data_IF_320956459645
#
_entry.id   IF_320956459645
#
_cell.length_a   1.000
_cell.length_b   1.000
_cell.length_c   1.000
_cell.angle_alpha   90.00
_cell.angle_beta   90.00
_cell.angle_gamma   90.00
#
_symmetry.space_group_name_H-M   'P 1'
#
loop_
_entity.id
_entity.type
_entity.pdbx_description
1 polymer ?
#
# COMPACT_ATOMS: atom_id res chain seq x y z
N UNK A 1 -19.19 -31.45 29.45
CA UNK A 1 -18.60 -31.16 28.15
C UNK A 1 -19.12 -29.40 28.01
N UNK A 2 -18.14 -28.70 27.08
CA UNK A 2 -18.39 -27.27 26.45
C UNK A 2 -19.91 -27.88 25.61
N UNK A 3 -20.97 -26.83 25.18
CA UNK A 3 -21.27 -26.69 23.81
C UNK A 3 -20.54 -26.62 22.49
N UNK A 4 -20.98 -26.95 21.51
CA UNK A 4 -20.44 -27.43 20.34
C UNK A 4 -21.00 -25.57 20.04
N UNK A 5 -20.12 -24.47 19.43
CA UNK A 5 -20.27 -23.33 18.80
C UNK A 5 -20.72 -23.92 17.57
N UNK A 6 -21.76 -22.74 16.80
CA UNK A 6 -22.17 -23.02 15.42
C UNK A 6 -20.66 -22.46 14.52
N UNK A 7 -20.56 -23.01 13.10
CA UNK A 7 -19.44 -22.72 12.24
C UNK A 7 -19.20 -21.24 12.24
N UNK A 8 -20.41 -21.27 12.02
CA UNK A 8 -20.64 -19.20 11.45
C UNK A 8 -20.52 -18.47 12.60
N UNK A 9 -20.58 -18.90 14.13
CA UNK A 9 -20.40 -18.24 15.37
C UNK A 9 -18.11 -18.23 15.47
N UNK A 10 -17.86 -19.22 15.17
CA UNK A 10 -16.71 -19.65 14.86
C UNK A 10 -15.38 -18.96 13.74
N UNK A 11 -16.20 -18.02 13.14
CA UNK A 11 -16.29 -17.43 11.94
C UNK A 11 -16.36 -15.86 12.19
N UNK A 12 -17.00 -15.56 13.05
CA UNK A 12 -16.79 -14.27 13.74
C UNK A 12 -16.15 -14.30 14.54
N UNK A 13 -15.67 -14.85 15.27
CA UNK A 13 -15.23 -14.75 16.27
C UNK A 13 -13.49 -14.61 16.17
N UNK A 14 -13.39 -15.45 15.22
CA UNK A 14 -11.99 -16.06 15.07
C UNK A 14 -10.96 -14.18 14.28
N UNK A 15 -11.59 -13.65 13.35
CA UNK A 15 -11.25 -12.70 12.73
C UNK A 15 -11.26 -11.48 14.00
N UNK A 16 -12.64 -11.09 14.84
CA UNK A 16 -12.41 -9.87 15.63
C UNK A 16 -12.27 -10.32 17.13
N UNK A 17 -11.48 -11.55 17.54
CA UNK A 17 -10.72 -11.90 18.61
C UNK A 17 -9.21 -12.08 18.33
N UNK A 18 -8.95 -11.47 17.20
CA UNK A 18 -7.22 -11.43 16.75
C UNK A 18 -7.16 -9.85 16.29
N UNK A 19 -6.13 -8.67 16.54
CA UNK A 19 -6.12 -7.75 15.82
C UNK A 19 -6.18 -7.33 14.30
N UNK A 20 -7.57 -6.77 14.32
CA UNK A 20 -7.75 -6.39 12.61
C UNK A 20 -6.81 -5.68 12.23
N UNK A 21 -5.95 -4.29 12.76
CA UNK A 21 -4.76 -3.75 12.55
C UNK A 21 -3.72 -3.40 13.12
N UNK A 22 -2.33 -4.02 13.62
CA UNK A 22 -1.35 -3.09 14.37
C UNK A 22 0.02 -3.55 13.59
N UNK A 23 0.76 -2.30 13.58
CA UNK A 23 1.66 -2.37 12.80
C UNK A 23 2.90 -3.30 12.73
N UNK A 24 3.18 -4.31 11.79
CA UNK A 24 3.75 -5.60 11.05
C UNK A 24 4.99 -6.24 12.48
N UNK A 25 5.65 -4.57 12.50
CA UNK A 25 7.01 -4.91 12.65
C UNK A 25 6.97 -5.49 14.36
N UNK A 26 5.95 -5.15 14.88
CA UNK A 26 5.95 -5.56 16.62
C UNK A 26 5.01 -6.72 16.63
N UNK A 27 3.34 -6.96 15.89
CA UNK A 27 2.49 -7.71 16.38
C UNK A 27 2.61 -9.17 15.88
N UNK A 28 3.23 -8.63 14.41
CA UNK A 28 2.94 -10.30 13.27
C UNK A 28 2.67 -11.83 14.14
N UNK A 29 3.98 -11.38 15.03
CA UNK A 29 4.56 -12.99 16.12
C UNK A 29 3.11 -13.07 16.83
N UNK A 30 2.26 -12.05 17.03
CA UNK A 30 1.10 -12.57 17.89
C UNK A 30 -0.13 -12.66 17.33
N UNK A 31 -0.51 -11.94 16.08
CA UNK A 31 -1.59 -11.91 15.04
C UNK A 31 -1.22 -13.63 14.58
N UNK A 32 0.00 -14.46 14.35
CA UNK A 32 0.10 -15.83 14.39
C UNK A 32 -0.36 -16.43 15.04
N UNK A 33 0.26 -16.20 16.66
CA UNK A 33 0.32 -17.12 18.05
C UNK A 33 -1.03 -17.28 18.48
N UNK A 34 -2.09 -16.41 18.07
CA UNK A 34 -3.42 -16.40 17.72
C UNK A 34 -4.29 -17.62 17.16
N UNK A 35 -3.95 -17.34 16.38
CA UNK A 35 -4.51 -17.95 14.85
C UNK A 35 -3.94 -19.56 14.86
N UNK A 36 -3.09 -19.58 15.82
CA UNK A 36 -2.86 -21.38 15.58
C UNK A 36 -3.26 -21.54 16.89
N UNK A 37 -3.18 -20.83 18.22
CA UNK A 37 -4.10 -21.00 19.08
C UNK A 37 -5.69 -21.70 18.81
N UNK A 38 -6.28 -20.89 18.14
CA UNK A 38 -7.71 -21.52 17.72
C UNK A 38 -7.67 -22.43 16.71
N UNK A 39 -6.63 -22.75 16.35
CA UNK A 39 -6.82 -24.15 15.64
C UNK A 39 -6.04 -25.44 15.83
N UNK A 40 -5.81 -25.30 17.50
CA UNK A 40 -5.95 -26.25 18.23
C UNK A 40 -6.85 -26.53 19.32
N UNK A 41 -8.12 -25.70 19.58
CA UNK A 41 -9.12 -25.55 20.09
C UNK A 41 -10.17 -27.00 19.98
N UNK A 42 -10.22 -27.59 18.43
CA UNK A 42 -10.92 -28.53 18.07
C UNK A 42 -10.85 -28.65 16.55
N UNK A 43 -10.99 -29.62 16.18
CA UNK A 43 -11.22 -29.58 14.90
C UNK A 43 -11.96 -28.96 13.67
N UNK A 44 -12.93 -28.28 14.61
CA UNK A 44 -14.26 -27.42 13.83
C UNK A 44 -13.49 -26.26 13.70
N UNK A 45 -12.79 -25.53 14.79
CA UNK A 45 -11.84 -24.36 15.26
C UNK A 45 -11.21 -24.32 13.81
N UNK A 46 -10.73 -25.33 13.26
CA UNK A 46 -9.27 -25.72 12.46
C UNK A 46 -8.88 -25.14 11.20
N UNK A 47 -10.67 -25.14 10.48
CA UNK A 47 -11.11 -24.64 9.02
C UNK A 47 -10.65 -23.21 9.07
N UNK A 48 -11.43 -22.20 10.14
CA UNK A 48 -11.64 -21.24 10.50
C UNK A 48 -10.44 -20.20 10.40
N UNK A 49 -9.72 -20.98 11.86
CA UNK A 49 -8.45 -20.51 11.67
C UNK A 49 -7.56 -20.64 10.63
N UNK A 50 -7.43 -21.62 9.90
CA UNK A 50 -6.91 -21.62 8.42
C UNK A 50 -6.89 -20.59 7.45
N UNK A 51 -8.56 -20.26 7.49
CA UNK A 51 -8.88 -19.25 6.67
C UNK A 51 -8.71 -17.78 6.84
N UNK A 52 -8.10 -17.28 7.92
CA UNK A 52 -8.29 -16.14 8.77
C UNK A 52 -6.36 -16.15 8.58
N UNK A 53 -5.66 -17.62 8.94
CA UNK A 53 -4.61 -17.35 8.47
C UNK A 53 -3.69 -17.20 7.28
N UNK A 54 -4.72 -17.50 6.37
CA UNK A 54 -4.53 -17.56 4.57
C UNK A 54 -4.97 -16.24 4.37
N UNK A 55 -5.96 -15.49 4.92
CA UNK A 55 -6.40 -14.12 4.61
C UNK A 55 -5.18 -13.06 4.84
N UNK A 56 -4.41 -12.84 5.07
CA UNK A 56 -2.75 -12.13 5.06
C UNK A 56 -1.71 -12.71 4.89
N UNK A 57 -1.02 -13.17 3.89
CA UNK A 57 -0.12 -13.87 3.62
C UNK A 57 1.53 -13.30 3.81
N UNK A 58 2.26 -13.21 4.63
CA UNK A 58 3.45 -12.59 4.76
C UNK A 58 4.45 -13.63 4.35
N UNK A 59 5.23 -13.00 3.56
CA UNK A 59 6.75 -13.84 2.77
C UNK A 59 7.39 -13.05 3.34
N UNK A 60 9.09 -13.66 3.96
CA UNK A 60 9.84 -12.67 4.42
C UNK A 60 11.13 -13.41 3.80
N UNK A 61 11.23 -13.90 2.36
CA UNK A 61 12.29 -14.34 2.02
C UNK A 61 11.89 -14.76 0.31
N UNK A 62 12.82 -14.37 -0.16
CA UNK A 62 12.44 -14.41 -1.85
C UNK A 62 12.49 -15.91 -2.55
N UNK A 63 13.40 -16.68 -1.40
CA UNK A 63 13.29 -18.50 -1.51
C UNK A 63 11.62 -19.45 -1.23
N UNK A 64 11.13 -18.84 0.42
CA UNK A 64 9.80 -18.88 0.31
C UNK A 64 8.51 -18.44 -0.95
N UNK A 65 8.59 -17.07 -1.51
CA UNK A 65 8.53 -16.76 -2.74
C UNK A 65 7.99 -17.48 -3.90
N UNK A 66 9.33 -18.16 -4.36
CA UNK A 66 10.32 -18.82 -5.79
C UNK A 66 9.06 -20.31 -5.32
N UNK A 67 9.38 -20.63 -3.87
CA UNK A 67 8.48 -22.11 -3.73
C UNK A 67 7.07 -22.04 -3.94
N UNK A 68 6.12 -21.26 -4.04
CA UNK A 68 4.44 -21.07 -4.59
C UNK A 68 4.29 -21.79 -3.35
N UNK A 69 4.32 -22.33 -2.87
CA UNK A 69 3.25 -23.55 -1.55
C UNK A 69 2.96 -22.79 -0.81
N UNK A 70 3.21 -21.38 -0.12
CA UNK A 70 2.28 -20.55 0.29
C UNK A 70 1.16 -20.08 0.06
N UNK A 71 1.37 -19.43 -1.46
CA UNK A 71 0.35 -18.91 -2.09
C UNK A 71 -0.78 -19.99 -2.92
N UNK A 72 -0.02 -21.36 -3.38
CA UNK A 72 -0.87 -22.43 -3.70
C UNK A 72 -1.76 -23.24 -2.78
N UNK A 73 -1.37 -23.14 -1.49
CA UNK A 73 -2.22 -23.35 0.14
C UNK A 73 -3.24 -22.75 0.06
N UNK A 74 -2.81 -21.32 -0.10
CA UNK A 74 -3.98 -19.95 0.72
C UNK A 74 -5.35 -20.43 -1.00
N UNK A 75 -4.53 -20.12 -1.80
CA UNK A 75 -5.46 -20.42 -2.83
C UNK A 75 -6.54 -22.10 -2.97
N UNK A 76 -5.53 -23.07 -2.33
CA UNK A 76 -6.36 -24.25 -2.22
C UNK A 76 -7.14 -24.06 -1.03
N UNK A 77 -7.11 -23.45 0.02
CA UNK A 77 -8.15 -22.51 1.30
C UNK A 77 -9.41 -21.84 0.65
N UNK A 78 -8.81 -21.78 -0.21
CA UNK A 78 -10.17 -20.23 -1.23
C UNK A 78 -10.12 -18.75 -0.48
N UNK A 79 -9.35 -18.66 0.14
CA UNK A 79 -8.47 -17.36 0.72
C UNK A 79 -7.22 -16.71 0.73
N UNK A 80 -7.32 -15.57 0.09
CA UNK A 80 -5.91 -15.53 -0.25
C UNK A 80 -6.05 -13.62 -0.51
N UNK A 81 -6.37 -12.73 0.19
CA UNK A 81 -6.94 -11.69 -0.30
C UNK A 81 -5.51 -10.11 -0.22
N UNK A 82 -4.92 -10.60 0.63
CA UNK A 82 -3.71 -9.30 1.19
C UNK A 82 -2.61 -10.05 1.01
N UNK A 83 -1.43 -9.57 0.72
CA UNK A 83 -0.03 -10.35 0.10
C UNK A 83 0.70 -9.26 0.04
N UNK A 84 1.83 -9.35 1.60
CA UNK A 84 3.24 -8.46 1.86
C UNK A 84 4.29 -9.62 1.25
N UNK A 85 5.19 -9.11 0.53
CA UNK A 85 6.81 -9.79 0.37
C UNK A 85 7.40 -8.50 0.70
N UNK A 86 8.51 -8.82 1.86
CA UNK A 86 9.30 -8.13 1.86
C UNK A 86 10.14 -8.55 2.72
N UNK A 87 11.50 -7.87 2.70
CA UNK A 87 13.09 -8.68 3.09
C UNK A 87 13.79 -7.70 4.03
N UNK A 88 13.53 -7.06 5.50
CA UNK A 88 13.87 -6.59 6.10
C UNK A 88 15.72 -6.57 5.83
N UNK A 89 16.00 -6.40 4.90
CA UNK A 89 18.00 -6.21 4.59
C UNK A 89 18.50 -4.86 4.11
N UNK A 90 19.89 -4.88 4.31
CA UNK A 90 20.66 -3.85 3.92
C UNK A 90 20.81 -3.50 2.32
N UNK A 91 20.39 -4.02 1.57
CA UNK A 91 20.47 -4.51 0.07
C UNK A 91 18.91 -4.70 -0.58
N UNK A 92 17.93 -4.33 -1.33
CA UNK A 92 17.04 -4.78 -1.80
C UNK A 92 17.47 -5.81 -2.73
N UNK A 93 16.71 -6.79 -2.68
CA UNK A 93 16.68 -7.97 -3.82
C UNK A 93 15.95 -7.87 -4.77
N UNK A 94 16.47 -8.09 -5.87
CA UNK A 94 15.64 -8.86 -7.60
C UNK A 94 14.26 -9.26 -6.88
N UNK A 95 13.18 -8.73 -7.28
CA UNK A 95 11.83 -8.92 -7.42
C UNK A 95 12.08 -10.61 -8.36
N UNK A 96 11.29 -11.61 -7.85
CA UNK A 96 10.63 -12.49 -9.01
C UNK A 96 9.26 -13.10 -8.77
N UNK A 97 8.53 -11.96 -8.91
CA UNK A 97 6.88 -12.00 -7.71
C UNK A 97 6.80 -13.27 -8.76
N UNK A 98 5.51 -13.94 -7.99
CA UNK A 98 5.22 -15.45 -8.92
C UNK A 98 3.74 -14.61 -9.58
N UNK A 99 2.83 -15.82 -9.99
CA UNK A 99 1.30 -15.02 -9.96
C UNK A 99 0.66 -15.05 -9.01
N UNK A 100 0.15 -13.89 -9.11
CA UNK A 100 -0.53 -13.57 -7.97
C UNK A 100 -2.11 -13.20 -8.10
N UNK A 101 -2.64 -14.06 -9.44
CA UNK A 101 -4.02 -13.87 -9.52
C UNK A 101 -4.60 -15.05 -7.92
N UNK A 102 -5.79 -13.86 -8.29
CA UNK A 102 -7.11 -13.80 -6.98
C UNK A 102 -6.42 -13.33 -5.48
N UNK A 103 -5.34 -12.83 -5.60
CA UNK A 103 -4.60 -11.58 -4.63
C UNK A 103 -5.38 -10.51 -4.88
N UNK A 104 -5.52 -9.46 -4.11
CA UNK A 104 -6.30 -8.04 -4.30
C UNK A 104 -5.46 -7.59 -4.14
N UNK A 105 -5.18 -7.28 -2.98
CA UNK A 105 -4.17 -6.31 -2.11
C UNK A 105 -2.53 -6.93 -2.06
N UNK A 106 -1.53 -5.96 -2.73
CA UNK A 106 -0.26 -5.83 -2.36
C UNK A 106 0.62 -5.30 -1.61
N UNK A 107 1.48 -5.24 -1.17
CA UNK A 107 2.40 -4.87 -0.30
C UNK A 107 3.34 -5.38 -0.56
N UNK A 108 4.50 -4.42 -0.99
CA UNK A 108 6.24 -4.75 -1.22
C UNK A 108 6.93 -3.90 -0.16
N UNK A 109 7.84 -4.44 0.04
CA UNK A 109 9.05 -3.67 0.98
C UNK A 109 10.51 -4.10 0.97
N UNK A 110 11.25 -3.13 0.62
CA UNK A 110 12.67 -3.39 0.48
C UNK A 110 13.41 -4.54 -0.85
N UNK A 111 12.22 -3.86 -2.13
CA UNK A 111 11.80 -4.72 -3.35
C UNK A 111 12.60 -3.93 -4.17
N UNK A 112 13.67 -4.63 -5.04
CA UNK A 112 14.06 -3.74 -6.47
C UNK A 112 12.56 -4.86 -7.40
N UNK A 113 12.24 -3.52 -8.25
CA UNK A 113 11.16 -4.12 -9.56
C UNK A 113 11.84 -3.83 -10.54
N UNK A 114 10.87 -4.80 -11.53
CA UNK A 114 11.28 -5.08 -13.47
C UNK A 114 9.97 -5.00 -13.40
N UNK A 115 10.10 -4.24 -14.73
CA UNK A 115 8.72 -4.54 -15.67
C UNK A 115 7.95 -5.53 -15.75
N UNK A 116 8.26 -6.57 -15.46
CA UNK A 116 8.21 -8.16 -15.54
C UNK A 116 7.38 -8.28 -14.31
N UNK A 117 7.48 -7.72 -13.15
CA UNK A 117 7.04 -7.92 -11.73
C UNK A 117 5.17 -6.83 -11.65
N UNK A 118 5.82 -5.63 -12.45
CA UNK A 118 4.88 -4.86 -12.43
C UNK A 118 3.81 -4.98 -13.21
N UNK A 119 4.24 -5.90 -14.59
CA UNK A 119 3.12 -6.44 -15.58
C UNK A 119 2.27 -7.90 -14.38
N UNK A 120 2.72 -8.46 -13.43
CA UNK A 120 2.59 -9.35 -12.41
C UNK A 120 1.36 -8.91 -10.81
N UNK A 121 1.26 -7.24 -10.96
CA UNK A 121 0.89 -6.91 -9.94
C UNK A 121 -0.79 -5.96 -11.14
N UNK A 122 -0.85 -6.32 -11.95
CA UNK A 122 -1.79 -5.06 -12.86
C UNK A 122 -3.26 -5.62 -12.38
N UNK A 123 -3.65 -6.97 -11.76
CA UNK A 123 -4.68 -7.08 -11.57
C UNK A 123 -4.99 -6.88 -10.60
N UNK A 124 -4.31 -6.13 -9.13
CA UNK A 124 -4.87 -5.99 -8.17
C UNK A 124 -5.36 -4.62 -7.89
N UNK A 125 -6.39 -4.16 -6.55
CA UNK A 125 -7.19 -3.52 -5.95
C UNK A 125 -6.78 -2.40 -5.70
N UNK A 126 -5.93 -3.07 -4.46
CA UNK A 126 -4.95 -1.95 -3.66
C UNK A 126 -3.48 -2.21 -3.59
N UNK A 127 -2.60 -0.89 -3.93
CA UNK A 127 -0.90 -1.63 -3.67
C UNK A 127 0.02 -0.40 -3.21
N UNK A 128 0.46 -0.97 -2.05
CA UNK A 128 1.86 -0.29 -1.44
C UNK A 128 3.31 -0.97 -2.23
N UNK A 129 3.91 0.47 -1.79
CA UNK A 129 5.06 -0.34 -2.17
C UNK A 129 6.06 1.25 -0.92
N UNK A 130 6.96 0.11 -0.53
CA UNK A 130 7.88 0.92 0.83
C UNK A 130 9.39 0.25 0.85
N UNK A 131 9.85 1.62 0.71
CA UNK A 131 11.84 1.50 0.67
C UNK A 131 11.80 0.60 -0.99
N UNK A 132 11.23 0.85 -2.37
CA UNK A 132 11.28 -0.12 -3.29
C UNK A 132 12.26 0.44 -4.86
N UNK A 133 12.64 -0.09 -4.89
CA UNK A 133 13.84 0.39 -6.52
C UNK A 133 12.87 -0.06 -7.37
N UNK A 134 12.65 1.12 -8.19
CA UNK A 134 12.04 0.58 -9.69
C UNK A 134 13.72 0.85 -10.96
N UNK A 135 14.13 -0.01 -10.94
CA UNK A 135 15.38 -0.43 -11.93
C UNK A 135 14.77 -1.46 -12.83
N UNK A 136 14.76 -1.11 -14.42
CA UNK A 136 14.94 -2.35 -14.97
C UNK A 136 16.39 -1.76 -16.15
N UNK A 137 17.39 -2.56 -16.06
CA UNK A 137 18.76 -2.68 -17.10
C UNK A 137 18.24 -2.45 -18.57
N UNK A 138 19.17 -2.25 -19.92
CA UNK A 138 18.28 -0.84 -19.93
C UNK A 138 17.33 -0.78 -21.00
N UNK A 139 16.49 -0.15 -20.74
CA UNK A 139 15.50 -0.40 -21.92
C UNK A 139 15.71 -0.25 -22.65
N UNK A 140 15.12 -1.01 -23.99
CA UNK A 140 14.95 -1.07 -25.42
C UNK A 140 13.65 -0.12 -26.55
N UNK A 141 12.81 -0.35 -25.62
CA UNK A 141 11.48 0.52 -25.53
C UNK A 141 11.30 1.91 -24.48
N UNK A 142 11.22 3.01 -25.13
CA UNK A 142 10.77 3.77 -24.09
C UNK A 142 9.48 4.16 -23.65
N UNK A 143 8.33 3.46 -24.50
CA UNK A 143 7.13 3.63 -24.93
C UNK A 143 6.18 2.68 -23.80
N UNK A 144 6.85 2.39 -22.60
CA UNK A 144 6.27 1.31 -21.82
C UNK A 144 5.65 1.96 -20.23
N UNK A 145 4.11 1.73 -20.59
CA UNK A 145 3.56 2.46 -19.38
C UNK A 145 2.67 1.24 -18.70
N UNK A 146 3.03 0.44 -17.80
CA UNK A 146 1.96 -0.62 -16.96
C UNK A 146 0.93 0.26 -16.60
N UNK A 147 -0.28 -0.65 -16.95
CA UNK A 147 -1.78 0.16 -16.90
C UNK A 147 -2.08 -1.15 -15.97
N UNK A 148 -2.96 -0.41 -14.68
CA UNK A 148 -3.49 -1.19 -13.36
C UNK A 148 -5.25 -1.04 -13.60
N UNK A 149 -5.92 -1.58 -14.23
CA UNK A 149 -7.06 -1.63 -14.96
C UNK A 149 -8.01 -1.48 -13.62
N UNK A 150 -7.90 -2.29 -12.57
CA UNK A 150 -8.69 -2.60 -11.37
C UNK A 150 -8.49 -1.60 -9.92
N UNK A 151 -6.58 -1.15 -9.86
CA UNK A 151 -6.60 0.15 -9.09
C UNK A 151 -7.08 0.83 -8.31
N UNK A 152 -7.50 0.59 -7.31
CA UNK A 152 -8.58 1.99 -6.83
C UNK A 152 -7.23 2.56 -5.69
N UNK A 153 -6.10 1.53 -4.55
CA UNK A 153 -5.56 2.65 -3.89
C UNK A 153 -4.38 2.43 -4.23
N UNK A 154 -3.47 2.96 -4.48
CA UNK A 154 -2.07 3.30 -4.22
C UNK A 154 -1.04 3.71 -3.04
N UNK A 155 -0.23 3.27 -2.67
CA UNK A 155 0.81 4.07 -1.63
C UNK A 155 2.21 3.57 -2.76
N UNK A 156 3.39 4.93 -2.24
CA UNK A 156 4.57 5.03 -2.61
C UNK A 156 5.26 5.79 -1.51
N UNK A 157 5.68 4.68 -0.77
CA UNK A 157 6.43 5.41 0.39
C UNK A 157 7.99 4.98 0.43
N UNK A 158 9.35 6.10 0.06
CA UNK A 158 10.25 5.96 -0.34
C UNK A 158 10.85 5.22 -1.91
N UNK A 159 10.01 5.48 -2.41
CA UNK A 159 9.97 5.04 -3.91
C UNK A 159 10.75 5.63 -4.80
N UNK A 160 11.96 4.83 -5.11
CA UNK A 160 12.94 5.29 -6.04
C UNK A 160 12.62 4.86 -7.43
N UNK A 161 13.04 5.39 -8.29
CA UNK A 161 12.86 5.73 -9.67
C UNK A 161 14.53 5.63 -10.17
N UNK A 162 14.85 4.86 -11.31
CA UNK A 162 16.43 5.05 -12.45
C UNK A 162 15.64 5.88 -12.96
N UNK A 163 16.25 6.83 -13.34
CA UNK A 163 15.52 7.90 -14.11
C UNK A 163 16.79 6.74 -16.17
N UNK A 164 17.91 6.43 -15.61
CA UNK A 164 18.67 5.69 -16.84
C UNK A 164 17.41 4.52 -16.85
N UNK A 165 16.89 4.16 -15.97
CA UNK A 165 16.80 2.46 -16.27
C UNK A 165 14.97 2.33 -15.37
N UNK A 166 13.99 3.37 -16.00
CA UNK A 166 12.93 3.61 -15.74
C UNK A 166 12.26 4.77 -16.81
N UNK A 167 11.05 4.92 -17.22
CA UNK A 167 10.29 5.88 -18.02
C UNK A 167 10.18 6.79 -16.58
N UNK A 168 9.86 8.48 -16.84
CA UNK A 168 9.43 9.57 -15.97
C UNK A 168 8.67 9.28 -15.23
N UNK A 169 7.83 9.94 -13.66
CA UNK A 169 7.11 10.10 -13.14
C UNK A 169 5.90 10.26 -14.68
N UNK A 170 6.04 11.21 -15.43
CA UNK A 170 5.06 11.80 -16.09
C UNK A 170 4.70 10.64 -17.39
N UNK A 171 5.40 10.22 -17.14
CA UNK A 171 4.71 8.53 -18.45
C UNK A 171 4.28 7.51 -17.62
N UNK A 172 4.59 7.06 -16.72
CA UNK A 172 3.86 6.05 -16.20
C UNK A 172 2.74 6.45 -15.03
N UNK A 173 2.51 7.88 -14.44
CA UNK A 173 1.85 8.19 -13.93
C UNK A 173 0.22 8.95 -15.02
N UNK A 174 -0.21 8.26 -15.39
CA UNK A 174 -1.46 8.62 -15.81
C UNK A 174 -3.10 8.48 -15.47
N UNK A 175 -3.95 8.79 -16.03
CA UNK A 175 -5.09 8.22 -15.83
C UNK A 175 -5.36 7.30 -16.75
N UNK A 176 -5.14 7.06 -17.91
CA UNK A 176 -4.66 5.95 -18.50
C UNK A 176 -4.11 4.56 -18.14
N UNK A 177 -2.81 4.90 -17.23
CA UNK A 177 -2.47 3.48 -16.43
C UNK A 177 -3.22 3.32 -15.07
N UNK A 178 -3.66 4.61 -14.43
CA UNK A 178 -4.79 4.36 -13.48
C UNK A 178 -6.02 4.68 -13.80
N UNK A 179 -6.83 4.24 -14.30
CA UNK A 179 -8.64 4.54 -14.54
C UNK A 179 -9.52 5.00 -13.47
N UNK A 180 -9.14 3.81 -12.63
CA UNK A 180 -10.00 3.70 -11.06
C UNK A 180 -9.42 3.94 -9.89
N UNK A 181 -8.11 4.94 -9.94
CA UNK A 181 -7.31 5.33 -8.76
C UNK A 181 -7.94 6.58 -8.02
N UNK A 182 -8.49 5.88 -6.91
CA UNK A 182 -8.79 7.01 -5.87
C UNK A 182 -8.41 7.48 -4.34
N UNK A 183 -7.87 6.74 -4.16
CA UNK A 183 -6.89 6.79 -3.09
C UNK A 183 -5.38 6.57 -3.34
N UNK A 184 -4.33 8.14 -3.16
CA UNK A 184 -3.09 7.86 -3.52
C UNK A 184 -2.19 8.32 -1.94
N UNK A 185 -1.33 7.64 -1.67
CA UNK A 185 -0.46 7.87 -0.87
C UNK A 185 0.89 8.35 -0.56
N UNK A 186 1.69 8.85 -0.50
CA UNK A 186 2.94 9.52 -1.25
C UNK A 186 3.84 9.77 0.16
N UNK A 187 5.27 9.31 0.42
CA UNK A 187 6.10 9.60 1.51
C UNK A 187 7.57 9.95 1.28
N UNK A 188 8.49 10.05 1.51
CA UNK A 188 9.39 10.56 1.20
C UNK A 188 10.07 10.53 2.52
N UNK A 189 11.00 9.57 3.18
CA UNK A 189 12.04 9.73 4.35
C UNK A 189 13.66 10.46 4.02
N UNK A 190 14.08 10.24 2.78
CA UNK A 190 15.06 11.40 2.62
C UNK A 190 14.16 12.59 1.65
N UNK A 191 15.02 13.63 1.28
CA UNK A 191 14.75 14.89 0.67
C UNK A 191 14.80 14.50 -1.05
N UNK A 192 14.28 14.94 -1.71
CA UNK A 192 14.52 15.32 -3.50
C UNK A 192 16.17 15.09 -3.68
N UNK A 193 16.62 14.52 -4.00
CA UNK A 193 18.10 14.56 -3.62
C UNK A 193 18.72 13.40 -4.17
N UNK A 194 18.23 12.48 -5.00
CA UNK A 194 18.69 11.13 -5.55
C UNK A 194 19.56 11.21 -6.77
N UNK A 195 20.09 11.10 -7.47
CA UNK A 195 20.36 10.93 -9.12
C UNK A 195 19.07 10.00 -9.65
N UNK A 196 17.93 10.50 -10.04
CA UNK A 196 17.06 9.91 -10.85
C UNK A 196 15.54 10.34 -10.66
N UNK A 197 15.48 11.71 -9.24
CA UNK A 197 13.76 12.12 -9.10
C UNK A 197 13.95 12.99 -9.97
N UNK A 198 12.45 13.05 -10.46
CA UNK A 198 11.88 13.84 -11.05
C UNK A 198 11.10 14.74 -10.96
N UNK A 199 10.61 15.77 -9.90
CA UNK A 199 10.16 16.36 -9.37
C UNK A 199 8.72 17.02 -10.01
N UNK A 200 9.40 17.70 -11.19
CA UNK A 200 8.65 18.60 -12.17
C UNK A 200 7.38 16.79 -12.88
N UNK A 201 7.85 15.58 -13.32
CA UNK A 201 7.15 15.05 -13.96
C UNK A 201 6.10 14.54 -13.02
N UNK A 202 6.68 14.47 -11.31
CA UNK A 202 5.72 14.06 -10.33
C UNK A 202 4.62 15.17 -10.23
N UNK A 203 4.83 16.18 -10.18
CA UNK A 203 4.11 17.36 -10.12
C UNK A 203 2.61 17.16 -11.36
N UNK A 204 3.38 17.02 -12.64
CA UNK A 204 2.60 16.89 -14.00
C UNK A 204 1.92 15.44 -13.93
N UNK A 205 2.39 14.03 -12.82
CA UNK A 205 1.45 13.16 -12.97
C UNK A 205 0.29 13.55 -11.92
N UNK A 206 0.73 14.60 -10.90
CA UNK A 206 -0.42 14.43 -9.85
C UNK A 206 -1.45 15.55 -10.49
N UNK A 207 -0.80 16.53 -11.18
CA UNK A 207 -2.07 17.41 -12.03
C UNK A 207 -2.70 16.87 -12.99
N UNK A 208 -2.55 15.33 -13.77
CA UNK A 208 -3.56 14.80 -14.25
C UNK A 208 -3.97 14.20 -13.70
N UNK A 209 -3.59 13.29 -12.60
CA UNK A 209 -4.60 12.29 -11.49
C UNK A 209 -5.90 13.15 -10.75
N UNK A 210 -5.09 14.42 -10.54
CA UNK A 210 -5.69 14.98 -9.14
C UNK A 210 -7.49 14.97 -9.47
N UNK A 211 -8.19 15.21 -10.27
CA UNK A 211 -9.51 15.53 -11.04
C UNK A 211 -10.29 14.00 -10.54
N UNK A 212 -9.39 13.09 -10.27
CA UNK A 212 -10.17 11.70 -9.84
C UNK A 212 -9.99 11.02 -8.46
N UNK A 213 -9.51 11.98 -7.78
CA UNK A 213 -8.56 11.65 -6.28
C UNK A 213 -9.22 11.82 -5.26
N UNK A 214 -10.31 11.07 -4.68
CA UNK A 214 -10.95 11.28 -3.58
C UNK A 214 -10.40 11.22 -2.36
N UNK A 215 -9.03 10.90 -1.97
CA UNK A 215 -8.32 10.82 -0.90
C UNK A 215 -7.22 11.07 -1.42
N UNK A 216 -6.01 11.52 -0.55
CA UNK A 216 -4.49 12.19 -0.56
C UNK A 216 -4.47 11.91 0.64
N UNK A 217 -3.22 11.44 0.69
CA UNK A 217 -1.93 11.46 1.86
C UNK A 217 -0.35 11.41 1.75
N UNK A 218 -0.32 12.46 2.30
CA UNK A 218 1.75 12.84 2.25
C UNK A 218 2.26 12.81 3.16
N UNK A 219 3.58 12.37 3.16
CA UNK A 219 4.37 12.52 4.28
C UNK A 219 5.39 12.54 3.72
N UNK A 220 6.59 13.89 4.58
CA UNK A 220 7.51 14.41 4.35
C UNK A 220 8.72 14.27 5.05
N UNK A 221 9.99 14.09 5.05
CA UNK A 221 10.53 14.30 6.45
C UNK A 221 11.16 15.42 5.98
N UNK A 222 11.30 16.11 5.39
CA UNK A 222 11.82 17.55 5.15
C UNK A 222 11.18 18.81 4.89
N UNK A 223 12.27 19.66 4.65
CA UNK A 223 11.28 21.54 5.65
C UNK A 223 10.75 22.04 4.11
N UNK A 224 9.48 22.19 4.72
CA UNK A 224 7.69 23.01 3.62
C UNK A 224 8.25 23.18 2.39
N UNK A 225 9.49 23.34 1.44
CA UNK A 225 8.99 23.80 0.11
C UNK A 225 8.59 22.65 -0.76
N UNK A 226 8.68 21.45 -0.17
CA UNK A 226 8.34 20.38 -1.14
C UNK A 226 6.62 20.05 -1.23
N UNK A 227 6.10 21.13 -0.13
CA UNK A 227 4.65 21.15 -0.55
C UNK A 227 4.35 22.07 -1.35
N UNK A 228 5.05 22.89 -1.91
CA UNK A 228 4.71 23.55 -3.23
C UNK A 228 4.86 22.96 -4.62
N UNK A 229 5.60 21.83 -4.71
CA UNK A 229 5.87 20.62 -5.73
C UNK A 229 4.14 20.28 -6.20
N UNK A 230 3.41 20.29 -4.93
CA UNK A 230 1.86 19.69 -5.60
C UNK A 230 0.73 20.64 -5.92
N UNK A 231 0.63 20.09 -6.70
CA UNK A 231 -0.62 21.21 -7.75
C UNK A 231 -1.80 21.04 -7.18
N UNK A 232 -1.60 21.94 -6.07
CA UNK A 232 -3.14 21.76 -5.09
C UNK A 232 -4.74 22.10 -5.85
N UNK A 233 -4.38 23.07 -7.08
CA UNK A 233 -6.04 23.72 -7.74
C UNK A 233 -6.40 22.43 -8.72
N UNK A 234 -5.67 21.01 -8.59
CA UNK A 234 -5.79 20.48 -9.46
C UNK A 234 -6.70 18.86 -9.00
N UNK A 235 -6.75 19.15 -7.73
CA UNK A 235 -7.23 17.93 -6.91
C UNK A 235 -9.17 18.22 -6.47
N UNK A 236 -9.50 18.50 -7.69
CA UNK A 236 -11.11 19.00 -7.64
C UNK A 236 -12.15 17.83 -7.29
N UNK A 237 -11.76 16.73 -7.24
CA UNK A 237 -12.51 15.71 -6.30
C UNK A 237 -12.52 15.15 -5.14
N UNK A 238 -11.72 15.81 -4.65
CA UNK A 238 -10.58 15.45 -3.31
C UNK A 238 -11.55 15.86 -1.78
N UNK A 239 -12.10 14.55 -1.64
CA UNK A 239 -12.63 14.56 0.09
C UNK A 239 -12.15 14.31 1.20
N UNK A 240 -10.82 14.08 1.08
CA UNK A 240 -9.90 13.44 2.19
C UNK A 240 -8.51 13.52 1.77
N UNK A 241 -8.05 14.73 2.61
CA UNK A 241 -6.37 14.82 2.77
C UNK A 241 -5.84 14.98 3.97
N UNK A 242 -4.95 14.53 3.99
CA UNK A 242 -4.12 13.96 5.33
C UNK A 242 -2.23 14.53 5.04
N UNK A 243 -1.96 15.34 5.88
CA UNK A 243 -1.01 15.65 5.46
C UNK A 243 0.54 15.35 6.75
N UNK A 244 1.13 14.22 6.98
CA UNK A 244 2.05 13.85 8.07
C UNK A 244 3.05 14.60 8.56
N UNK A 245 3.76 15.11 9.65
CA UNK A 245 4.86 16.18 9.60
C UNK A 245 5.89 14.81 10.01
N UNK A 246 7.32 15.81 9.52
CA UNK A 246 8.45 15.20 9.28
C UNK A 246 8.87 14.15 10.78
N UNK A 247 8.01 13.43 11.48
CA UNK A 247 8.22 12.73 12.64
C UNK A 247 7.89 11.91 13.19
N UNK A 248 6.56 11.29 12.58
CA UNK A 248 5.94 10.08 12.24
C UNK A 248 6.75 9.14 11.56
N UNK A 249 6.84 8.31 11.79
CA UNK A 249 7.28 6.62 11.21
C UNK A 249 6.47 6.75 10.18
N UNK A 250 7.20 6.41 8.32
CA UNK A 250 6.07 5.90 7.01
C UNK A 250 5.04 5.19 7.72
N UNK A 251 5.51 3.87 8.35
CA UNK A 251 4.97 2.69 8.79
C UNK A 251 3.15 3.49 9.48
N UNK A 252 2.81 3.96 10.31
CA UNK A 252 1.88 4.77 10.90
C UNK A 252 0.94 5.82 9.36
N UNK A 253 1.69 5.94 8.20
CA UNK A 253 1.09 6.52 7.41
C UNK A 253 0.33 5.48 6.77
N UNK A 254 0.57 4.27 6.15
CA UNK A 254 -0.16 2.98 5.64
C UNK A 254 -1.71 3.00 6.71
N UNK A 255 -1.88 3.42 8.00
CA UNK A 255 -2.84 2.46 8.68
C UNK A 255 -3.53 3.75 8.99
N UNK A 256 -3.42 4.77 8.77
CA UNK A 256 -4.42 6.23 9.26
C UNK A 256 -5.19 6.35 7.40
N UNK A 257 -5.26 6.15 6.60
CA UNK A 257 -6.00 6.64 5.38
C UNK A 257 -7.62 5.92 5.93
N UNK A 258 -8.06 5.25 6.75
CA UNK A 258 -9.04 4.42 7.05
C UNK A 258 -9.40 4.57 8.53
N UNK A 259 -8.82 5.93 9.24
CA UNK A 259 -8.82 6.04 10.84
C UNK A 259 -10.47 7.43 11.36
N UNK A 260 -10.36 8.22 10.17
CA UNK A 260 -11.10 8.97 9.88
C UNK A 260 -12.89 9.18 9.44
N UNK A 261 -13.81 8.76 10.12
CA UNK A 261 -14.98 8.98 10.17
C UNK A 261 -15.53 9.06 11.91
N UNK A 262 -15.68 9.50 12.91
CA UNK A 262 -16.55 10.33 13.65
C UNK A 262 -17.89 9.68 13.12
N UNK A 263 -18.46 8.59 13.64
CA UNK A 263 -20.07 8.55 13.33
C UNK A 263 -21.05 9.39 14.18
N UNK A 264 -21.22 10.63 14.01
CA UNK A 264 -22.00 12.05 14.02
C UNK A 264 -21.44 13.03 14.78
N UNK A 265 -22.46 14.00 15.41
CA UNK A 265 -21.08 14.94 16.06
C UNK A 265 -21.48 15.05 17.84
N UNK A 266 -19.95 14.71 18.40
CA UNK A 266 -19.90 15.33 19.17
C UNK A 266 -18.53 15.58 19.16
N UNK A 267 -18.71 16.44 20.10
CA UNK A 267 -17.77 18.06 20.69
C UNK A 267 -16.77 18.05 20.97
N UNK A 268 -15.10 18.14 19.70
CA UNK A 268 -14.15 18.51 19.78
C UNK A 268 -14.00 19.01 18.71
N UNK A 269 -12.15 19.73 18.94
CA UNK A 269 -12.50 20.20 17.83
C UNK A 269 -11.72 20.22 16.65
N UNK A 270 -12.23 19.89 15.27
CA UNK A 270 -11.78 19.71 14.02
C UNK A 270 -11.68 20.87 13.32
N UNK A 271 -10.88 21.05 12.57
CA UNK A 271 -10.34 22.54 11.53
C UNK A 271 -10.77 21.91 10.47
N UNK A 272 -12.21 22.00 9.89
CA UNK A 272 -12.67 21.63 8.65
C UNK A 272 -12.26 22.45 7.36
N UNK A 273 -11.01 22.32 6.70
CA UNK A 273 -10.23 23.72 5.59
C UNK A 273 -11.03 23.20 4.63
N UNK A 274 -11.93 24.35 4.23
CA UNK A 274 -12.69 24.28 2.81
C UNK A 274 -11.70 24.69 2.11
N UNK A 275 -12.04 24.83 0.63
CA UNK A 275 -10.67 24.89 -0.41
C UNK A 275 -10.49 25.84 -0.14
N UNK A 276 -11.35 27.49 0.21
CA UNK A 276 -10.89 28.86 0.58
C UNK A 276 -9.94 29.09 1.94
N UNK A 277 -9.31 27.90 2.14
CA UNK A 277 -8.28 28.34 2.94
C UNK A 277 -6.81 27.86 2.48
N UNK A 278 -6.55 27.46 1.49
CA UNK A 278 -5.25 27.42 0.72
C UNK A 278 -4.89 28.52 -0.02
N UNK A 279 -5.56 29.56 -0.09
CA UNK A 279 -4.88 30.37 -0.51
C UNK A 279 -4.10 31.66 0.61
N UNK A 280 -4.49 31.17 1.61
CA UNK A 280 -3.68 32.33 2.67
C UNK A 280 -2.37 31.08 3.13
N UNK A 281 -2.31 30.03 2.48
CA UNK A 281 -0.72 29.63 2.89
C UNK A 281 0.19 29.52 2.13
N UNK A 282 -0.56 30.52 1.02
CA UNK A 282 1.02 31.21 -0.19
C UNK A 282 1.73 32.96 0.28
N UNK A 283 0.83 33.06 1.73
CA UNK A 283 1.32 34.61 1.95
C UNK A 283 1.98 34.62 3.46
N UNK A 284 2.62 33.68 4.00
CA UNK A 284 3.10 33.36 5.12
C UNK A 284 4.81 33.52 5.63
#
# INVERSE_FOLDING_TARGET
>A
MLPQLPTEIIYLIIPHAVPDKTTYATHKKERYRWILAYSLVNSTWHLPAQKELYRELWVGSSEELKSRKLLDKARSVGVGRHLHLGVLRIKPEDAKLPSLEGVKEVTLTDMRLTQEDLMRLRDVETLHFQDCEFSDPPFLNSDFAPTFPHLHTLSLLDVRLSTFAFPSWATWFTPIAFPLLRHFSLGFESAFGFDGEDPEGLATSLERLGPQLESLSVAWRTSSDEASILPWGSFTSLQRLSIYPPFLEPLEVLDFPLQLLPAGPSSSESAILTPQTCSNLQAA
#
